data_IF_866151388491
#
_entry.id   IF_866151388491
#
_cell.length_a   1.000
_cell.length_b   1.000
_cell.length_c   1.000
_cell.angle_alpha   90.00
_cell.angle_beta   90.00
_cell.angle_gamma   90.00
#
_symmetry.space_group_name_H-M   'P 1'
#
loop_
_entity.id
_entity.type
_entity.pdbx_description
1 polymer ?
#
# COMPACT_ATOMS: atom_id res chain seq x y z
N UNK A 1 -0.23 -1.85 15.31
CA UNK A 1 -0.70 -3.26 15.03
C UNK A 1 -0.26 -3.94 13.62
N UNK A 2 0.25 -4.86 13.26
CA UNK A 2 0.54 -4.94 11.97
C UNK A 2 -0.84 -5.61 11.34
N UNK A 3 -1.45 -5.19 10.27
CA UNK A 3 -2.64 -5.78 9.75
C UNK A 3 -2.26 -6.92 9.37
N UNK A 4 -3.53 -7.91 10.11
CA UNK A 4 -3.56 -9.34 9.89
C UNK A 4 -3.99 -9.58 8.03
N UNK A 5 -4.45 -9.11 7.69
CA UNK A 5 -4.87 -9.29 5.83
C UNK A 5 -3.97 -8.49 4.93
N UNK A 6 -3.75 -7.54 5.26
CA UNK A 6 -3.57 -6.52 4.60
C UNK A 6 -1.83 -6.41 4.33
N UNK A 7 -0.82 -6.87 4.28
CA UNK A 7 0.53 -5.97 4.43
C UNK A 7 0.37 -4.97 4.00
N UNK A 8 1.28 -3.75 4.67
CA UNK A 8 1.32 -2.66 4.67
C UNK A 8 1.57 -2.50 3.14
N UNK A 9 1.10 -1.95 2.34
CA UNK A 9 1.07 -1.70 1.13
C UNK A 9 2.56 -1.59 0.60
N UNK A 10 3.12 -2.78 0.51
CA UNK A 10 4.62 -2.52 0.34
C UNK A 10 5.15 -1.80 -1.24
N UNK A 11 4.26 -1.66 -2.25
CA UNK A 11 4.04 -1.04 -3.33
C UNK A 11 4.38 -0.21 -3.42
N UNK A 12 5.37 1.14 -2.99
CA UNK A 12 5.88 2.41 -2.61
C UNK A 12 7.56 2.21 -1.97
N UNK A 13 7.41 0.78 -1.51
CA UNK A 13 8.81 0.01 -1.76
C UNK A 13 8.88 -0.28 -2.96
N UNK A 14 9.84 0.86 -3.68
CA UNK A 14 10.53 0.43 -4.80
C UNK A 14 11.52 -0.63 -3.79
N UNK A 15 11.38 -1.80 -4.37
CA UNK A 15 11.89 -3.45 -3.77
C UNK A 15 13.20 -3.27 -3.17
N UNK A 16 12.82 -3.04 -1.49
CA UNK A 16 13.60 -3.27 -0.62
C UNK A 16 14.96 -4.06 -1.00
N UNK A 17 15.37 -3.94 -1.64
CA UNK A 17 16.76 -5.17 -2.46
C UNK A 17 17.79 -4.34 -1.23
N UNK A 18 17.64 -5.51 -0.51
CA UNK A 18 19.03 -5.45 0.56
C UNK A 18 20.11 -4.91 -0.02
N UNK A 19 20.24 -5.52 -1.52
CA UNK A 19 20.68 -4.77 -2.52
C UNK A 19 21.07 -2.88 -2.52
N UNK A 20 19.80 -2.87 -2.83
CA UNK A 20 19.80 -1.15 -2.59
C UNK A 20 20.40 -0.16 -1.66
N UNK A 21 20.63 -0.46 -0.45
CA UNK A 21 21.35 -0.02 0.93
C UNK A 21 22.67 -0.32 0.28
N UNK A 22 23.55 -1.71 -0.36
CA UNK A 22 24.40 -1.71 -0.59
C UNK A 22 25.04 -0.97 -1.85
N UNK A 23 24.32 -1.01 -2.60
CA UNK A 23 24.34 0.20 -3.71
C UNK A 23 24.41 1.52 -3.08
N UNK A 24 23.54 2.30 -2.83
CA UNK A 24 23.55 3.52 -2.17
C UNK A 24 24.92 3.49 -1.16
N UNK A 25 25.05 3.09 -0.37
CA UNK A 25 26.44 3.03 0.24
C UNK A 25 28.04 2.78 -0.55
N UNK A 26 27.70 2.09 -1.57
CA UNK A 26 28.53 2.09 -2.21
C UNK A 26 28.84 3.25 -3.07
N UNK A 27 27.79 4.01 -3.94
CA UNK A 27 27.73 5.17 -4.36
C UNK A 27 27.70 6.57 -3.56
N UNK A 28 27.78 6.56 -2.23
CA UNK A 28 28.21 7.32 -1.24
C UNK A 28 29.73 7.72 -1.07
N UNK A 29 30.18 6.09 -1.23
CA UNK A 29 31.57 5.89 -1.16
C UNK A 29 32.22 6.39 -2.05
N UNK A 30 32.13 6.15 -3.52
CA UNK A 30 32.72 6.64 -4.40
C UNK A 30 32.51 7.97 -4.74
N UNK A 31 31.45 8.71 -4.33
CA UNK A 31 31.48 10.45 -4.63
C UNK A 31 31.85 10.58 -3.43
N UNK A 32 32.12 9.89 -2.38
CA UNK A 32 32.87 10.69 -1.55
C UNK A 32 34.25 10.95 -1.39
N UNK A 33 35.30 9.50 -2.17
CA UNK A 33 36.70 9.45 -2.58
C UNK A 33 36.78 10.33 -3.77
N UNK A 34 36.13 10.42 -4.68
CA UNK A 34 35.72 11.60 -5.74
C UNK A 34 35.57 12.88 -5.87
N UNK A 35 34.70 13.10 -5.09
CA UNK A 35 35.18 14.94 -3.87
C UNK A 35 36.32 14.91 -3.50
N UNK A 36 36.83 14.18 -2.59
CA UNK A 36 37.96 14.19 -1.47
C UNK A 36 39.15 14.12 -2.77
N UNK A 37 38.88 13.52 -3.55
CA UNK A 37 40.67 14.04 -4.51
C UNK A 37 40.23 14.95 -5.65
N UNK A 38 39.37 15.03 -5.87
CA UNK A 38 38.97 16.56 -6.29
C UNK A 38 39.39 17.84 -5.17
N UNK A 39 38.92 17.80 -3.90
CA UNK A 39 39.49 18.72 -2.92
C UNK A 39 41.04 18.33 -2.28
N UNK A 40 41.64 17.41 -2.57
CA UNK A 40 43.15 17.73 -2.56
C UNK A 40 43.97 17.84 -3.84
N UNK A 41 43.57 18.10 -5.28
CA UNK A 41 43.61 18.47 -6.21
C UNK A 41 43.54 20.05 -6.64
N UNK A 42 42.79 20.43 -5.43
CA UNK A 42 42.19 22.29 -5.74
C UNK A 42 43.10 22.42 -4.60
N UNK A 43 43.60 23.83 -4.82
CA UNK A 43 44.57 24.71 -3.99
C UNK A 43 43.60 24.83 -3.15
N UNK A 44 44.15 25.46 -1.65
CA UNK A 44 43.24 26.28 -0.71
C UNK A 44 42.90 27.46 -0.85
N UNK A 45 41.87 27.82 -0.76
CA UNK A 45 40.87 29.02 -1.17
C UNK A 45 39.81 28.48 -2.04
N UNK A 46 39.96 27.95 -2.42
CA UNK A 46 38.76 27.05 -3.63
C UNK A 46 37.86 26.37 -2.50
N UNK A 47 36.38 26.99 -2.74
CA UNK A 47 35.26 26.13 -1.50
C UNK A 47 35.28 24.42 -2.17
N UNK A 48 36.39 23.76 -2.25
CA UNK A 48 35.99 22.19 -2.74
C UNK A 48 35.30 21.60 -1.71
N UNK A 49 35.42 21.73 -0.36
CA UNK A 49 34.50 21.09 0.57
C UNK A 49 33.40 21.33 0.25
N UNK A 50 32.53 22.21 -0.33
CA UNK A 50 30.97 22.66 -0.67
C UNK A 50 30.10 21.44 -1.16
N UNK A 51 30.48 20.26 -2.04
CA UNK A 51 30.14 19.29 -2.66
C UNK A 51 29.71 18.06 -1.39
N UNK A 52 30.33 17.96 -0.10
CA UNK A 52 30.67 17.39 0.50
C UNK A 52 28.82 17.17 1.19
N UNK A 53 28.32 18.22 1.04
CA UNK A 53 26.92 19.03 1.48
C UNK A 53 26.06 17.85 0.62
N UNK A 54 26.52 17.47 -0.77
CA UNK A 54 25.63 16.77 -1.63
C UNK A 54 25.76 15.11 -1.40
N UNK A 55 26.67 14.67 -0.88
CA UNK A 55 26.73 13.38 0.14
C UNK A 55 25.50 13.38 1.12
N UNK A 56 25.60 14.56 1.91
CA UNK A 56 25.06 14.81 3.24
C UNK A 56 23.42 14.69 2.18
N UNK A 57 23.03 15.23 1.92
CA UNK A 57 21.49 15.52 0.88
C UNK A 57 21.29 13.80 0.50
N UNK A 58 22.46 13.14 -0.16
CA UNK A 58 22.04 11.84 -0.72
C UNK A 58 22.07 10.70 0.36
N UNK A 59 22.07 11.29 1.44
CA UNK A 59 21.44 10.36 2.81
C UNK A 59 20.50 10.12 2.92
N UNK A 60 19.59 10.70 2.25
CA UNK A 60 17.69 10.80 2.12
C UNK A 60 17.63 8.93 1.64
N UNK A 61 18.25 8.68 0.73
CA UNK A 61 17.70 7.26 0.41
C UNK A 61 17.79 6.61 1.13
N UNK A 62 18.65 6.35 2.08
CA UNK A 62 18.20 6.01 3.19
C UNK A 62 16.94 5.83 4.17
N UNK A 63 16.26 4.81 5.03
CA UNK A 63 15.38 5.05 6.15
C UNK A 63 15.81 5.41 7.66
N UNK A 64 17.19 5.12 7.69
CA UNK A 64 17.39 4.68 8.38
C UNK A 64 18.03 6.76 9.15
N UNK A 65 18.14 7.34 10.25
CA UNK A 65 18.77 8.74 10.38
C UNK A 65 20.41 8.51 10.49
N UNK A 66 21.20 7.16 11.05
CA UNK A 66 22.40 6.53 10.95
C UNK A 66 22.99 7.29 9.82
N UNK A 67 22.47 6.93 8.26
CA UNK A 67 23.26 7.24 7.28
C UNK A 67 23.61 8.88 7.35
N UNK A 68 22.27 9.35 7.72
CA UNK A 68 22.43 10.42 7.44
C UNK A 68 23.95 11.30 8.73
N UNK A 69 24.06 10.81 9.81
CA UNK A 69 25.24 10.88 10.97
C UNK A 69 26.40 10.52 10.53
N UNK A 70 26.24 9.37 10.06
CA UNK A 70 27.69 8.74 9.29
C UNK A 70 27.86 9.54 8.26
N UNK A 71 27.25 9.79 7.16
CA UNK A 71 27.74 10.74 5.91
C UNK A 71 28.09 12.44 6.41
N UNK A 72 27.39 12.52 7.17
CA UNK A 72 27.82 14.40 7.91
C UNK A 72 29.00 14.11 8.84
N UNK A 73 29.17 13.18 9.57
CA UNK A 73 30.86 13.15 10.08
C UNK A 73 31.43 12.74 9.46
N UNK A 74 31.34 12.12 7.92
CA UNK A 74 32.66 11.77 7.25
C UNK A 74 33.58 12.98 6.27
N UNK A 75 31.40 13.43 5.93
CA UNK A 75 32.26 15.27 5.22
C UNK A 75 32.68 15.68 6.20
N UNK A 76 32.60 16.19 7.21
CA UNK A 76 33.23 16.65 8.35
C UNK A 76 34.82 16.95 8.33
N UNK A 77 34.81 15.57 8.51
CA UNK A 77 36.59 14.59 8.58
C UNK A 77 37.17 15.05 7.30
N UNK A 78 36.49 15.04 6.51
CA UNK A 78 37.26 14.50 5.13
C UNK A 78 37.70 16.39 4.70
N UNK A 79 36.41 17.33 5.01
CA UNK A 79 36.93 18.24 4.98
C UNK A 79 37.99 19.35 6.08
N UNK A 80 37.61 18.31 7.27
CA UNK A 80 38.99 19.04 8.00
C UNK A 80 40.69 18.56 7.29
N UNK A 81 40.13 17.14 6.79
CA UNK A 81 41.35 16.68 6.34
C UNK A 81 42.20 17.52 4.97
N UNK A 82 41.06 17.97 4.22
CA UNK A 82 41.73 18.61 2.69
C UNK A 82 42.31 20.20 3.62
N UNK A 83 41.82 20.34 4.60
CA UNK A 83 42.45 21.67 5.41
C UNK A 83 43.90 21.11 5.34
N UNK A 84 44.20 20.17 5.70
CA UNK A 84 45.47 19.70 6.14
C UNK A 84 46.68 19.29 5.06
N UNK A 85 45.56 18.68 4.35
CA UNK A 85 46.10 17.75 3.20
C UNK A 85 46.27 18.40 2.07
N UNK A 86 46.02 19.29 1.53
CA UNK A 86 45.99 19.72 -0.14
C UNK A 86 47.34 20.55 -0.19
N UNK A 87 47.72 20.69 -1.35
CA UNK A 87 49.21 20.84 -1.74
C UNK A 87 49.36 22.31 -1.50
N UNK A 88 48.80 23.39 -1.68
CA UNK A 88 49.33 24.71 -1.91
C UNK A 88 48.14 25.74 -1.55
N UNK A 89 48.50 26.73 -0.38
CA UNK A 89 48.00 27.95 -0.81
C UNK A 89 47.78 28.82 -1.24
N UNK A 90 46.82 29.35 -2.22
CA UNK A 90 46.63 30.21 -3.44
C UNK A 90 46.31 31.52 -3.28
N UNK A 91 45.20 31.45 -1.97
CA UNK A 91 44.10 32.32 -0.98
C UNK A 91 44.86 33.04 0.08
N UNK A 92 44.53 34.24 0.53
CA UNK A 92 44.67 34.49 1.70
C UNK A 92 44.05 33.69 2.95
N UNK A 93 44.74 33.64 3.88
CA UNK A 93 44.20 32.28 5.38
C UNK A 93 43.00 32.83 5.96
N UNK A 94 42.38 33.99 5.72
CA UNK A 94 41.06 34.57 5.73
C UNK A 94 40.35 33.89 5.07
N UNK A 95 40.23 34.18 3.73
CA UNK A 95 39.67 33.22 2.80
C UNK A 95 39.42 31.81 3.04
N UNK A 96 40.85 31.17 2.87
CA UNK A 96 40.47 29.36 3.42
C UNK A 96 39.66 29.33 3.90
N UNK A 97 40.10 29.58 5.45
CA UNK A 97 39.22 29.67 6.75
C UNK A 97 37.69 30.17 6.58
N UNK A 98 37.28 31.02 5.70
CA UNK A 98 36.15 31.54 5.67
C UNK A 98 35.09 30.84 4.77
N UNK A 99 36.13 29.89 3.75
CA UNK A 99 35.28 29.14 3.10
C UNK A 99 35.24 27.62 3.70
N UNK A 100 36.18 26.97 4.61
CA UNK A 100 36.42 26.07 5.58
C UNK A 100 34.73 26.09 6.65
N UNK A 101 35.04 27.41 7.16
CA UNK A 101 33.86 27.73 7.95
C UNK A 101 32.46 27.88 7.57
N UNK A 102 32.38 27.93 6.18
CA UNK A 102 30.90 27.94 5.31
C UNK A 102 30.59 26.51 5.10
N UNK A 103 31.77 25.67 4.28
CA UNK A 103 31.37 24.00 4.53
C UNK A 103 30.94 23.43 4.92
N UNK A 104 31.41 23.55 6.68
CA UNK A 104 31.18 22.91 7.60
C UNK A 104 29.24 23.40 8.14
N UNK A 105 29.40 24.76 8.04
CA UNK A 105 27.79 25.29 8.05
C UNK A 105 26.95 24.82 6.99
N UNK A 106 27.49 24.75 5.65
CA UNK A 106 26.48 24.20 5.20
C UNK A 106 26.63 22.53 5.22
N UNK A 107 27.38 21.57 5.41
CA UNK A 107 26.94 19.70 6.12
C UNK A 107 25.98 20.03 7.01
N UNK A 108 26.12 21.02 8.00
CA UNK A 108 25.16 20.80 8.94
C UNK A 108 23.94 20.89 9.07
N UNK A 109 24.07 22.11 8.31
CA UNK A 109 22.30 22.69 7.54
C UNK A 109 21.91 21.95 7.16
N UNK A 110 22.87 21.42 6.20
CA UNK A 110 22.11 20.18 5.19
C UNK A 110 21.81 18.94 6.02
N UNK A 111 22.82 18.66 6.90
CA UNK A 111 22.19 17.34 7.82
C UNK A 111 21.43 17.11 8.55
N UNK A 112 21.26 18.81 9.49
CA UNK A 112 19.83 18.86 9.82
C UNK A 112 18.24 19.09 9.22
N UNK A 113 18.68 19.65 7.99
CA UNK A 113 17.59 19.63 6.94
C UNK A 113 16.95 18.05 6.41
N UNK A 114 18.06 17.18 6.01
CA UNK A 114 17.53 16.17 5.95
C UNK A 114 17.07 15.42 6.60
N UNK A 115 17.68 14.90 8.58
CA UNK A 115 16.61 14.78 9.12
C UNK A 115 15.04 15.55 9.22
N UNK A 116 14.98 16.50 9.20
CA UNK A 116 13.85 17.34 9.00
C UNK A 116 12.92 16.21 8.25
N UNK A 117 13.19 16.83 7.28
CA UNK A 117 12.76 15.72 5.93
C UNK A 117 12.26 14.58 6.29
N UNK A 118 13.07 13.62 6.84
CA UNK A 118 12.65 12.47 7.52
C UNK A 118 11.88 11.87 8.26
N UNK A 119 11.91 13.24 9.38
CA UNK A 119 11.11 12.98 10.66
C UNK A 119 8.96 13.45 9.92
N UNK A 120 9.60 14.65 9.05
CA UNK A 120 7.84 15.11 8.49
C UNK A 120 7.67 13.82 7.85
N UNK A 121 8.61 13.28 7.43
CA UNK A 121 8.12 12.44 5.83
C UNK A 121 7.39 11.06 7.23
N UNK A 122 7.85 10.34 8.26
CA UNK A 122 7.66 9.47 8.98
C UNK A 122 6.59 10.18 9.89
N UNK A 123 6.05 11.31 10.13
CA UNK A 123 4.87 11.80 10.45
C UNK A 123 3.77 11.36 9.70
N UNK A 124 4.14 11.85 8.13
CA UNK A 124 2.99 12.31 7.22
C UNK A 124 2.32 10.73 7.13
N UNK A 125 3.20 9.22 7.07
CA UNK A 125 2.85 7.57 7.12
C UNK A 125 2.41 7.96 8.55
N UNK A 126 2.42 8.01 9.21
CA UNK A 126 1.87 7.51 10.62
C UNK A 126 0.47 8.40 10.60
N UNK A 127 0.52 9.27 9.90
CA UNK A 127 -0.92 10.14 10.27
C UNK A 127 -1.91 9.63 9.03
N UNK A 128 -2.11 9.39 7.70
CA UNK A 128 -1.98 8.56 6.98
C UNK A 128 -2.52 7.08 7.32
N UNK A 129 -1.59 6.64 8.07
CA UNK A 129 -1.63 4.75 8.38
C UNK A 129 -2.63 5.31 9.88
N UNK A 130 -3.53 6.52 10.48
CA UNK A 130 -4.10 6.33 11.46
C UNK A 130 -5.35 6.87 10.60
N UNK A 131 -5.51 7.27 9.85
CA UNK A 131 -6.47 7.92 8.75
C UNK A 131 -7.59 6.40 8.39
N UNK A 132 -9.00 6.31 8.92
CA UNK A 132 -9.68 5.03 8.70
C UNK A 132 -10.39 5.40 7.24
N UNK A 133 -9.68 6.80 6.26
CA UNK A 133 -10.66 6.81 5.09
C UNK A 133 -9.85 7.02 4.23
N UNK A 134 -10.44 6.30 3.03
CA UNK A 134 -9.43 6.37 1.82
C UNK A 134 -9.39 7.54 0.99
N UNK A 135 -8.20 8.33 0.64
CA UNK A 135 -8.07 9.28 -0.07
C UNK A 135 -9.00 9.93 -1.48
N UNK A 136 -8.52 8.70 -2.40
CA UNK A 136 -9.95 9.08 -3.51
C UNK A 136 -11.08 8.79 -3.56
N UNK A 137 -11.35 7.80 -2.84
CA UNK A 137 -12.92 7.33 -2.86
C UNK A 137 -13.71 8.07 -1.48
N UNK A 138 -12.94 8.31 -0.66
CA UNK A 138 -13.99 8.82 0.56
C UNK A 138 -14.59 7.59 1.28
N UNK A 139 -13.86 6.67 0.37
CA UNK A 139 -14.37 5.34 1.56
C UNK A 139 -13.74 4.34 2.42
N UNK A 140 -14.20 4.32 3.73
CA UNK A 140 -13.44 3.48 4.59
C UNK A 140 -12.20 2.81 3.91
N UNK A 141 -11.02 2.77 4.65
CA UNK A 141 -9.53 2.00 3.99
C UNK A 141 -9.23 0.66 4.63
N UNK A 142 -8.47 0.22 4.20
CA UNK A 142 -8.27 -1.60 4.44
C UNK A 142 -8.07 -1.90 6.52
N UNK A 143 -7.40 -0.40 6.90
CA UNK A 143 -7.34 -0.68 8.40
C UNK A 143 -8.22 -0.38 9.06
N UNK A 144 -9.49 0.76 8.55
CA UNK A 144 -10.55 0.41 9.03
C UNK A 144 -11.90 -1.28 8.85
N UNK A 145 -11.30 -1.52 7.39
CA UNK A 145 -12.00 -2.73 7.30
C UNK A 145 -11.64 -4.23 8.68
N UNK A 146 -10.43 -4.05 8.91
CA UNK A 146 -10.00 -4.56 9.72
C UNK A 146 -10.53 -4.52 10.99
N UNK A 147 -10.24 -3.07 11.79
CA UNK A 147 -10.78 -3.32 12.83
C UNK A 147 -11.87 -3.35 13.08
N UNK A 148 -12.75 -2.56 12.60
CA UNK A 148 -14.90 -2.85 12.55
C UNK A 148 -14.93 -4.31 12.12
N UNK A 149 -14.80 -4.82 10.68
CA UNK A 149 -15.26 -6.21 10.50
C UNK A 149 -14.71 -7.35 11.80
N UNK A 150 -13.81 -6.78 12.66
CA UNK A 150 -13.51 -7.85 13.42
C UNK A 150 -14.67 -7.78 14.20
N UNK A 151 -14.88 -6.85 14.51
CA UNK A 151 -16.08 -6.25 15.99
C UNK A 151 -17.15 -6.82 15.16
N UNK A 152 -17.61 -6.33 14.07
CA UNK A 152 -18.76 -6.97 13.45
C UNK A 152 -18.74 -8.38 13.83
N UNK A 153 -18.05 -9.35 12.86
CA UNK A 153 -17.35 -10.96 13.11
C UNK A 153 -18.01 -11.41 14.52
N UNK A 154 -17.51 -10.36 15.55
CA UNK A 154 -17.61 -10.60 17.46
C UNK A 154 -19.39 -10.87 17.43
N UNK A 155 -19.70 -9.24 17.05
CA UNK A 155 -21.17 -9.72 17.18
C UNK A 155 -21.69 -10.51 16.25
N UNK A 156 -21.68 -10.95 15.17
CA UNK A 156 -22.57 -11.39 14.66
C UNK A 156 -22.70 -13.08 14.74
N UNK A 157 -21.60 -13.17 15.63
CA UNK A 157 -21.47 -15.07 16.59
C UNK A 157 -22.49 -14.78 17.44
N UNK A 158 -22.04 -13.81 18.73
CA UNK A 158 -23.06 -13.04 19.83
C UNK A 158 -23.99 -13.25 19.45
N UNK A 159 -24.92 -12.64 18.31
CA UNK A 159 -26.21 -12.33 18.53
C UNK A 159 -26.37 -13.49 17.02
N UNK A 160 -26.42 -14.57 16.57
CA UNK A 160 -26.56 -15.82 15.78
C UNK A 160 -27.11 -14.99 14.63
N UNK A 161 -26.10 -13.89 13.58
CA UNK A 161 -26.82 -12.79 13.34
C UNK A 161 -25.94 -13.53 11.68
N UNK A 162 -26.42 -13.38 10.40
CA UNK A 162 -25.68 -13.78 9.67
C UNK A 162 -24.66 -12.51 9.35
N UNK A 163 -23.66 -12.61 8.03
CA UNK A 163 -22.48 -11.82 8.16
C UNK A 163 -22.19 -11.81 6.44
N UNK A 164 -22.49 -11.43 5.32
CA UNK A 164 -21.90 -11.45 4.38
C UNK A 164 -20.56 -10.79 3.83
N UNK A 165 -19.55 -10.80 3.39
CA UNK A 165 -18.38 -10.46 2.44
C UNK A 165 -18.81 -10.54 1.48
N UNK A 166 -18.11 -9.76 0.07
CA UNK A 166 -18.00 -9.69 -1.00
C UNK A 166 -16.39 -8.54 -1.28
N UNK A 167 -15.90 -9.59 -1.88
CA UNK A 167 -14.88 -8.60 -2.65
C UNK A 167 -14.67 -8.21 -4.00
N UNK A 168 -14.59 -7.06 -4.68
CA UNK A 168 -14.88 -6.41 -5.57
C UNK A 168 -13.61 -6.42 -6.37
N UNK A 169 -13.10 -6.52 -7.71
CA UNK A 169 -11.87 -6.39 -8.24
C UNK A 169 -12.16 -5.73 -9.21
N UNK A 170 -11.66 -4.43 -9.80
CA UNK A 170 -11.73 -4.01 -10.94
C UNK A 170 -10.93 -4.56 -11.83
N UNK A 171 -11.34 -5.13 -12.81
CA UNK A 171 -10.83 -5.92 -14.01
C UNK A 171 -10.34 -5.45 -14.71
N UNK A 172 -8.62 -5.60 -15.03
CA UNK A 172 -7.76 -4.62 -16.39
C UNK A 172 -9.43 -4.45 -17.74
N UNK A 173 -9.02 -3.59 -18.14
CA UNK A 173 -10.43 -3.86 -20.20
C UNK A 173 -9.42 -3.57 -20.77
N UNK A 174 -7.75 -3.05 -20.69
CA UNK A 174 -6.53 -3.62 -21.63
C UNK A 174 -6.98 -2.28 -22.65
N UNK A 175 -7.33 -1.14 -21.78
CA UNK A 175 -7.33 0.26 -23.05
C UNK A 175 -5.92 0.89 -23.70
N UNK A 176 -5.83 0.98 -24.58
CA UNK A 176 -4.98 1.27 -24.66
C UNK A 176 -4.79 3.24 -25.01
N UNK A 177 -4.04 2.76 -23.99
CA UNK A 177 -3.76 4.31 -23.60
C UNK A 177 -2.38 5.03 -23.59
N UNK A 178 -2.37 6.21 -24.38
CA UNK A 178 -1.68 6.89 -24.94
C UNK A 178 -0.06 7.10 -24.07
N UNK A 179 -0.60 7.49 -23.29
CA UNK A 179 0.47 7.73 -21.54
C UNK A 179 0.21 7.48 -20.46
N UNK A 180 1.27 7.30 -19.48
CA UNK A 180 1.04 7.06 -18.35
C UNK A 180 0.14 8.29 -17.79
N UNK A 181 0.19 9.54 -17.86
CA UNK A 181 -0.94 10.09 -17.18
C UNK A 181 -2.36 9.54 -17.48
N UNK A 182 -2.54 9.69 -18.76
CA UNK A 182 -4.29 9.52 -19.00
C UNK A 182 -4.75 8.13 -18.73
N UNK A 183 -3.56 7.33 -18.13
CA UNK A 183 -3.79 5.54 -17.52
C UNK A 183 -4.28 5.80 -16.74
N UNK A 184 -3.73 6.63 -15.57
CA UNK A 184 -3.59 7.03 -14.49
C UNK A 184 -5.06 7.49 -14.09
N UNK A 185 -5.42 8.77 -14.45
CA UNK A 185 -6.37 9.19 -14.65
C UNK A 185 -7.99 8.80 -15.02
N UNK A 186 -7.75 7.66 -15.72
CA UNK A 186 -8.67 6.65 -16.38
C UNK A 186 -9.20 6.10 -15.48
N UNK A 187 -8.01 5.49 -14.69
CA UNK A 187 -7.89 4.30 -13.47
C UNK A 187 -8.70 5.06 -12.37
N UNK A 188 -8.07 6.10 -11.79
CA UNK A 188 -8.70 7.01 -10.82
C UNK A 188 -10.54 6.96 -10.99
N UNK A 189 -10.33 7.26 -12.23
CA UNK A 189 -12.11 7.99 -12.34
C UNK A 189 -12.81 5.97 -12.30
N UNK A 190 -12.96 5.07 -13.14
CA UNK A 190 -13.38 3.73 -12.49
C UNK A 190 -13.35 3.47 -11.09
N UNK A 191 -12.04 3.27 -10.47
CA UNK A 191 -12.42 3.44 -9.01
C UNK A 191 -12.97 4.33 -7.91
N UNK A 192 -13.60 6.06 -8.48
CA UNK A 192 -14.63 6.56 -7.48
C UNK A 192 -16.35 6.27 -8.49
N UNK A 193 -16.09 5.99 -9.96
CA UNK A 193 -17.50 5.12 -10.51
C UNK A 193 -17.82 3.88 -9.45
N UNK A 194 -16.87 3.26 -9.48
CA UNK A 194 -17.53 1.90 -8.72
C UNK A 194 -17.86 2.11 -7.40
N UNK A 195 -16.85 3.04 -6.50
CA UNK A 195 -16.82 3.45 -4.97
C UNK A 195 -18.13 3.98 -4.85
N UNK A 196 -18.64 4.89 -5.70
CA UNK A 196 -20.09 5.83 -5.24
C UNK A 196 -20.95 4.44 -5.85
N UNK A 197 -20.93 3.82 -6.82
CA UNK A 197 -22.24 3.37 -7.46
C UNK A 197 -22.23 2.06 -6.10
N UNK A 198 -21.12 1.28 -5.65
CA UNK A 198 -21.37 0.10 -4.45
C UNK A 198 -22.21 1.11 -3.27
N UNK A 199 -21.46 2.62 -2.70
CA UNK A 199 -22.00 3.55 -1.80
C UNK A 199 -23.59 3.44 -1.89
N UNK A 200 -24.17 3.87 -3.68
CA UNK A 200 -25.71 4.42 -3.27
C UNK A 200 -26.18 2.74 -3.24
N UNK A 201 -25.88 1.54 -3.62
CA UNK A 201 -26.53 0.52 -3.52
C UNK A 201 -26.75 -0.08 -2.86
N UNK A 202 -25.90 -0.36 -1.31
CA UNK A 202 -25.72 -1.33 -0.03
C UNK A 202 -26.61 -0.25 1.10
N UNK A 203 -26.85 -0.40 1.83
CA UNK A 203 -27.62 -0.16 2.83
C UNK A 203 -26.77 0.54 3.49
N UNK A 204 -27.12 1.46 4.73
CA UNK A 204 -26.52 2.26 5.90
C UNK A 204 -25.95 1.73 6.64
N UNK A 205 -26.70 0.19 6.97
CA UNK A 205 -25.63 -0.57 7.89
C UNK A 205 -24.71 -1.11 7.24
N UNK A 206 -24.53 -2.03 5.85
CA UNK A 206 -23.46 -2.31 5.50
C UNK A 206 -22.29 -1.27 5.55
N UNK A 207 -21.41 -1.41 5.33
CA UNK A 207 -20.07 -1.25 5.25
C UNK A 207 -19.23 -1.46 3.95
N UNK A 208 -18.54 -0.33 3.04
CA UNK A 208 -17.75 -0.32 2.06
C UNK A 208 -16.28 0.40 2.47
N UNK A 209 -15.60 -0.37 1.87
CA UNK A 209 -13.89 -0.49 2.27
C UNK A 209 -13.10 -0.56 0.72
N UNK A 210 -12.27 0.18 0.88
CA UNK A 210 -11.43 0.06 -0.61
C UNK A 210 -10.21 -0.35 0.45
N UNK A 211 -9.59 -1.74 -0.25
CA UNK A 211 -8.74 -2.47 1.02
C UNK A 211 -7.21 -2.58 0.02
N UNK A 212 -7.83 -2.49 -1.59
CA UNK A 212 -6.39 -2.62 -2.27
C UNK A 212 -6.62 -1.57 -3.47
N UNK A 213 -5.72 -1.06 -4.56
CA UNK A 213 -6.06 -0.39 -5.72
C UNK A 213 -7.07 -0.51 -6.01
N UNK A 214 -7.12 -1.51 -6.84
CA UNK A 214 -8.76 -2.09 -7.49
C UNK A 214 -9.40 -2.61 -6.80
N UNK A 215 -9.56 -3.38 -5.66
CA UNK A 215 -10.26 -3.95 -4.32
C UNK A 215 -10.54 -3.06 -3.26
N UNK A 216 -12.20 -3.50 -3.71
CA UNK A 216 -13.27 -3.27 -3.08
C UNK A 216 -13.69 -4.18 -2.26
N UNK A 217 -14.22 -4.12 -0.54
CA UNK A 217 -15.46 -5.11 0.39
C UNK A 217 -15.92 -4.15 0.38
N UNK A 218 -17.44 -5.17 0.54
CA UNK A 218 -18.43 -4.70 1.37
C UNK A 218 -19.07 -5.73 2.22
N UNK A 219 -19.04 -5.45 3.70
CA UNK A 219 -19.81 -6.48 4.39
C UNK A 219 -20.88 -5.51 4.78
N UNK A 220 -22.08 -6.63 4.37
CA UNK A 220 -23.23 -7.05 4.21
C UNK A 220 -23.70 -7.35 5.43
N UNK A 221 -24.35 -6.50 6.39
CA UNK A 221 -24.64 -7.05 8.11
C UNK A 221 -25.96 -7.45 7.74
N UNK A 222 -25.94 -8.34 8.99
CA UNK A 222 -27.09 -8.95 8.94
C UNK A 222 -28.10 -10.07 7.57
N UNK A 223 -26.89 -10.51 6.76
CA UNK A 223 -27.51 -10.84 5.28
C UNK A 223 -26.67 -11.71 4.96
N UNK A 224 -27.74 -12.74 5.04
CA UNK A 224 -27.13 -14.13 4.07
C UNK A 224 -26.74 -14.05 2.46
N UNK A 225 -25.39 -15.42 1.86
CA UNK A 225 -25.31 -15.72 0.88
C UNK A 225 -26.05 -15.29 -0.34
N UNK A 226 -27.55 -15.57 -0.21
CA UNK A 226 -28.34 -15.41 -1.13
C UNK A 226 -28.45 -14.00 -1.66
N UNK A 227 -29.22 -13.24 -0.14
CA UNK A 227 -29.13 -11.95 -0.21
C UNK A 227 -27.99 -10.96 -0.82
N UNK A 228 -26.89 -11.60 -0.68
CA UNK A 228 -25.50 -10.58 -0.45
C UNK A 228 -25.58 -11.04 -2.14
N UNK A 229 -25.52 -12.38 -2.62
CA UNK A 229 -25.40 -12.31 -4.01
C UNK A 229 -26.38 -11.80 -4.95
N UNK A 230 -27.81 -11.48 -4.66
CA UNK A 230 -28.53 -10.80 -5.25
C UNK A 230 -28.40 -9.72 -4.98
N UNK A 231 -28.12 -8.95 -4.68
CA UNK A 231 -27.74 -7.37 -3.93
C UNK A 231 -26.54 -7.42 -4.61
N UNK A 232 -25.25 -8.10 -4.78
CA UNK A 232 -23.73 -8.07 -5.60
C UNK A 232 -24.10 -8.00 -6.89
N UNK A 233 -25.33 -8.82 -7.77
CA UNK A 233 -25.51 -9.13 -9.21
C UNK A 233 -26.23 -7.68 -9.51
N UNK A 234 -27.00 -7.20 -8.93
CA UNK A 234 -27.73 -6.26 -9.26
C UNK A 234 -26.70 -5.02 -9.20
N UNK A 235 -25.98 -4.66 -8.68
CA UNK A 235 -25.04 -3.84 -8.82
C UNK A 235 -24.05 -3.81 -9.88
N UNK A 236 -23.62 -5.37 -9.67
CA UNK A 236 -23.09 -5.80 -11.02
C UNK A 236 -23.47 -5.11 -12.56
N UNK A 237 -24.41 -5.75 -12.53
CA UNK A 237 -25.58 -5.11 -13.49
C UNK A 237 -25.56 -3.74 -13.96
N UNK A 238 -25.86 -2.87 -12.68
CA UNK A 238 -25.82 -1.15 -13.37
C UNK A 238 -24.79 -1.01 -13.70
N UNK A 239 -23.73 -1.20 -12.98
CA UNK A 239 -22.03 -0.98 -13.45
C UNK A 239 -22.02 -1.42 -15.05
N UNK A 240 -22.23 -2.30 -15.29
CA UNK A 240 -22.60 -2.79 -16.78
C UNK A 240 -23.43 -2.12 -17.64
N UNK A 241 -24.58 -1.68 -16.97
CA UNK A 241 -25.23 -1.04 -17.80
C UNK A 241 -24.92 0.70 -18.26
N UNK A 242 -23.81 1.26 -17.20
CA UNK A 242 -22.99 2.59 -17.33
C UNK A 242 -22.48 2.42 -18.62
N UNK A 243 -21.52 1.50 -18.74
CA UNK A 243 -20.70 1.26 -19.88
C UNK A 243 -21.45 0.89 -21.10
N UNK A 244 -22.67 0.64 -21.33
CA UNK A 244 -23.24 0.56 -22.62
C UNK A 244 -24.03 2.05 -22.83
N UNK A 245 -23.81 3.07 -22.07
CA UNK A 245 -24.34 4.60 -22.31
C UNK A 245 -23.01 5.55 -22.70
N UNK A 246 -21.51 4.40 -21.75
CA UNK A 246 -20.33 5.68 -22.69
C UNK A 246 -19.47 4.33 -23.09
N UNK A 247 -19.01 4.31 -24.42
CA UNK A 247 -18.41 3.47 -24.43
C UNK A 247 -16.66 3.40 -24.20
N UNK A 248 -16.03 4.56 -23.50
CA UNK A 248 -14.87 4.91 -23.33
C UNK A 248 -15.01 4.26 -22.05
N UNK A 249 -16.14 3.90 -21.12
CA UNK A 249 -15.78 3.28 -19.64
C UNK A 249 -16.87 1.89 -20.34
N UNK A 250 -15.59 1.31 -20.66
CA UNK A 250 -15.41 -0.42 -20.32
C UNK A 250 -15.16 -0.55 -18.81
N UNK A 251 -15.85 -0.76 -17.72
CA UNK A 251 -15.40 -1.06 -16.35
C UNK A 251 -15.98 -2.40 -16.03
N UNK A 252 -15.10 -3.40 -15.90
CA UNK A 252 -15.31 -4.68 -15.64
C UNK A 252 -15.28 -5.36 -14.14
N UNK A 253 -15.96 -5.68 -13.81
CA UNK A 253 -15.56 -5.86 -12.00
C UNK A 253 -16.18 -7.13 -11.48
N UNK A 254 -15.42 -8.27 -11.27
CA UNK A 254 -15.30 -9.29 -10.81
C UNK A 254 -15.26 -9.35 -9.24
N UNK A 255 -16.55 -10.39 -8.60
CA UNK A 255 -16.86 -10.37 -7.11
C UNK A 255 -16.68 -11.73 -6.81
N UNK A 256 -16.31 -11.57 -5.18
CA UNK A 256 -15.93 -13.34 -4.55
C UNK A 256 -16.50 -13.22 -3.59
N UNK A 257 -18.31 -13.97 -3.29
CA UNK A 257 -18.51 -13.92 -1.95
C UNK A 257 -18.62 -15.02 -1.19
N UNK A 258 -18.60 -14.63 0.42
CA UNK A 258 -18.67 -15.95 1.22
C UNK A 258 -19.66 -14.95 2.08
N UNK A 259 -20.35 -16.19 3.24
CA UNK A 259 -20.73 -16.02 4.62
C UNK A 259 -20.09 -16.22 5.63
N UNK A 260 -19.67 -15.76 6.45
CA UNK A 260 -19.58 -15.56 8.10
C UNK A 260 -19.85 -17.37 8.84
N UNK A 261 -18.94 -18.16 9.07
CA UNK A 261 -18.98 -19.81 9.67
C UNK A 261 -18.34 -18.96 10.94
N UNK A 262 -19.06 -20.14 11.96
CA UNK A 262 -18.84 -20.15 13.18
C UNK A 262 -17.55 -20.21 13.90
N UNK A 263 -16.59 -20.78 12.81
CA UNK A 263 -14.63 -21.16 12.97
C UNK A 263 -13.96 -19.88 12.28
N UNK A 264 -14.56 -18.66 11.78
CA UNK A 264 -13.89 -18.16 11.52
C UNK A 264 -13.06 -17.08 12.05
N UNK A 265 -12.30 -16.37 11.89
CA UNK A 265 -11.37 -15.54 11.79
C UNK A 265 -11.67 -14.47 10.64
N UNK A 266 -11.32 -12.40 10.92
CA UNK A 266 -11.47 -12.07 9.76
C UNK A 266 -10.59 -12.48 8.26
N UNK A 267 -9.65 -13.10 8.86
CA UNK A 267 -8.42 -13.11 7.47
C UNK A 267 -9.13 -14.58 6.96
N UNK A 268 -9.63 -15.46 8.05
CA UNK A 268 -10.43 -17.04 7.04
C UNK A 268 -11.98 -16.90 6.49
N UNK A 269 -12.67 -15.38 6.79
CA UNK A 269 -13.63 -14.93 5.84
C UNK A 269 -13.00 -14.08 4.86
N UNK A 270 -12.06 -13.44 4.79
CA UNK A 270 -11.19 -12.98 3.48
C UNK A 270 -10.82 -14.13 2.75
N UNK A 271 -9.83 -14.57 3.34
CA UNK A 271 -9.17 -15.33 2.16
C UNK A 271 -10.47 -16.41 1.27
N UNK A 272 -11.31 -16.57 2.09
CA UNK A 272 -12.77 -17.69 1.62
C UNK A 272 -13.87 -16.46 0.15
N UNK A 273 -13.48 -15.60 0.66
CA UNK A 273 -13.69 -14.80 -0.17
C UNK A 273 -13.08 -14.37 -1.56
N UNK A 274 -11.78 -14.35 -1.20
CA UNK A 274 -10.63 -14.46 -2.41
C UNK A 274 -10.51 -15.43 -3.10
N UNK A 275 -10.81 -16.74 -2.44
CA UNK A 275 -10.88 -17.79 -3.28
C UNK A 275 -12.49 -17.97 -3.99
N UNK A 276 -13.55 -17.32 -3.83
CA UNK A 276 -14.86 -16.97 -4.82
C UNK A 276 -13.80 -16.21 -5.73
N UNK A 277 -13.45 -14.92 -5.58
CA UNK A 277 -13.21 -14.45 -6.46
C UNK A 277 -12.30 -14.70 -7.68
N UNK A 278 -11.47 -15.44 -7.09
CA UNK A 278 -10.59 -16.53 -7.99
C UNK A 278 -11.12 -17.35 -9.33
N UNK A 279 -12.72 -18.19 -8.64
CA UNK A 279 -13.60 -18.53 -9.27
C UNK A 279 -14.45 -17.51 -10.16
N UNK A 280 -14.77 -17.04 -10.19
CA UNK A 280 -15.24 -15.29 -10.88
C UNK A 280 -14.49 -15.08 -11.99
N UNK A 281 -12.86 -14.99 -11.70
CA UNK A 281 -11.80 -14.43 -12.68
C UNK A 281 -11.58 -15.34 -13.82
N UNK A 282 -11.60 -16.65 -13.16
CA UNK A 282 -11.67 -18.07 -14.23
C UNK A 282 -12.99 -18.33 -15.13
N UNK A 283 -14.01 -17.72 -14.83
CA UNK A 283 -15.27 -17.91 -15.45
C UNK A 283 -15.74 -16.46 -16.25
N UNK A 284 -14.29 -15.86 -16.49
CA UNK A 284 -14.17 -14.66 -17.22
C UNK A 284 -14.40 -13.18 -16.23
N UNK A 285 -14.63 -12.33 -17.51
CA UNK A 285 -15.06 -10.45 -16.39
C UNK A 285 -16.62 -10.22 -16.18
N UNK A 286 -16.55 -9.39 -15.50
CA UNK A 286 -18.35 -9.18 -15.17
C UNK A 286 -18.79 -10.64 -14.37
N UNK A 287 -18.19 -11.09 -13.13
CA UNK A 287 -18.40 -12.58 -12.68
C UNK A 287 -18.90 -12.28 -11.46
N UNK A 288 -20.03 -12.88 -10.92
CA UNK A 288 -19.76 -13.06 -9.62
C UNK A 288 -19.79 -14.59 -8.96
N UNK A 289 -19.46 -14.65 -8.21
CA UNK A 289 -18.91 -16.53 -7.58
C UNK A 289 -19.20 -16.34 -5.67
N UNK A 290 -19.70 -17.52 -5.32
CA UNK A 290 -19.76 -18.04 -4.37
C UNK A 290 -18.73 -19.01 -4.64
N UNK A 291 -18.04 -19.32 -3.00
CA UNK A 291 -17.61 -20.89 -2.80
C UNK A 291 -18.74 -21.69 -2.56
N UNK A 292 -18.96 -23.15 -2.98
CA UNK A 292 -20.50 -24.22 -2.70
C UNK A 292 -20.14 -24.67 -1.08
N UNK A 293 -21.53 -24.43 -0.44
CA UNK A 293 -21.77 -24.78 1.17
C UNK A 293 -21.02 -25.92 1.57
N UNK A 294 -19.64 -25.85 2.01
CA UNK A 294 -19.18 -27.09 2.96
C UNK A 294 -20.42 -27.60 3.65
N UNK A 295 -20.79 -29.07 3.22
CA UNK A 295 -22.36 -29.31 3.98
C UNK A 295 -21.87 -28.90 5.61
N UNK A 296 -22.70 -28.75 6.05
CA UNK A 296 -23.06 -28.63 7.71
C UNK A 296 -22.44 -30.39 8.16
N UNK A 297 -21.42 -30.30 8.67
CA UNK A 297 -22.01 -31.44 9.19
C UNK A 297 -22.56 -31.99 10.48
N UNK A 298 -23.72 -31.31 10.97
CA UNK A 298 -24.81 -31.36 11.38
C UNK A 298 -26.08 -31.68 10.96
N UNK A 299 -26.65 -32.70 11.47
CA UNK A 299 -27.95 -33.97 10.85
C UNK A 299 -27.92 -34.89 9.88
N UNK A 300 -27.02 -35.60 9.99
CA UNK A 300 -27.54 -36.83 9.67
C UNK A 300 -29.07 -37.10 10.16
N UNK A 301 -29.88 -36.82 9.16
CA UNK A 301 -31.40 -37.82 9.25
C UNK A 301 -30.56 -39.50 8.28
N UNK A 302 -30.21 -39.77 9.69
CA UNK A 302 -30.41 -41.41 9.23
C UNK A 302 -31.79 -41.72 8.96
N UNK A 303 -31.93 -42.06 7.75
CA UNK A 303 -33.18 -42.71 7.13
C UNK A 303 -32.87 -44.01 8.00
N UNK A 304 -34.24 -44.55 8.33
CA UNK A 304 -34.35 -45.46 8.85
C UNK A 304 -34.79 -46.71 7.53
N UNK A 305 -34.13 -47.62 7.09
CA UNK A 305 -34.31 -48.49 5.80
C UNK A 305 -33.73 -49.62 6.78
N UNK A 306 -35.62 -50.50 6.73
CA UNK A 306 -35.16 -52.20 6.82
C UNK A 306 -34.86 -52.78 7.64
N UNK A 307 -36.38 -53.16 8.30
CA UNK A 307 -36.18 -54.56 9.04
C UNK A 307 -37.35 -55.28 8.16
N UNK A 308 -36.69 -56.56 7.36
CA UNK A 308 -37.36 -57.27 6.27
C UNK A 308 -38.78 -57.59 6.71
N UNK A 309 -39.75 -58.42 6.03
CA UNK A 309 -40.94 -58.95 6.10
C UNK A 309 -40.25 -60.46 7.05
N UNK A 310 -41.78 -60.81 7.75
CA UNK A 310 -41.99 -62.04 8.20
C UNK A 310 -43.24 -62.29 7.76
N UNK A 311 -43.42 -63.42 6.81
CA UNK A 311 -44.17 -64.83 6.46
C UNK A 311 -44.87 -65.38 7.75
N UNK A 312 -46.29 -65.28 7.76
CA UNK A 312 -46.96 -65.96 8.70
C UNK A 312 -48.38 -65.58 8.48
#
# INVERSE_FOLDING_TARGET
MRSLIFPKINRLKLPENQYANHIYWLFLLTCSIGIFLFDLHTPLGVAAGTPYALIVFASIWFKSNWSTYIAATIGLSLTLAGFILSPNIVAPIDVVLTNRILALLIITVTAYMVLRIKKINHELYTLISENCVDPLTQCKNGRAFEEETKIEIKRSKRYKRNLSLAIFEITDTGAAVTTENSAIRINNHYIKTLADEIRKSIRSSDQLYRVDLNRFVVAYVETDISRAKEATEALCKKVSQMNQQDAQQSLAVNVGITMLSDKDYIRKLYNRAEDALVIAKQNGKNRVATLPETPRSDKTHIPAILCRPRSG
#
